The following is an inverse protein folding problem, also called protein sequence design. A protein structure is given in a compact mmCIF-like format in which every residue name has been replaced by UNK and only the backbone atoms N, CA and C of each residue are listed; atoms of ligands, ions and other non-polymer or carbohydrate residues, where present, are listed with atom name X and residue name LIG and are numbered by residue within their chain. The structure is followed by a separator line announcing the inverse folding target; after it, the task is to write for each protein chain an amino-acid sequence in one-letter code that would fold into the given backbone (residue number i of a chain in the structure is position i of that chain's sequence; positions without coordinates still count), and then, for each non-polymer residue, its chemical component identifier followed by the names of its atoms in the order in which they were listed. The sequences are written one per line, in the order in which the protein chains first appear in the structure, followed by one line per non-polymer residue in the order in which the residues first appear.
data_IF_314216123197
#
_entry.id   IF_314216123197
#
_cell.length_a   1.000
_cell.length_b   1.000
_cell.length_c   1.000
_cell.angle_alpha   90.00
_cell.angle_beta   90.00
_cell.angle_gamma   90.00
#
_symmetry.space_group_name_H-M   'P 1'
#
loop_
_entity.id
_entity.type
_entity.pdbx_description
1 polymer ?
#
# COMPACT_ATOMS: atom_id res chain seq x y z
N UNK A 1 11.30 -5.75 4.93
CA UNK A 1 10.44 -7.32 5.07
C UNK A 1 9.87 -7.39 6.40
N UNK A 2 8.48 -7.57 5.91
CA UNK A 2 7.52 -7.50 7.23
C UNK A 2 6.46 -8.49 7.12
N UNK A 3 5.87 -8.87 8.28
CA UNK A 3 4.83 -10.43 7.87
C UNK A 3 3.90 -9.52 9.10
N UNK A 4 2.56 -9.75 8.03
CA UNK A 4 1.15 -9.70 8.58
C UNK A 4 0.40 -11.04 8.52
N UNK A 5 0.06 -11.66 9.50
CA UNK A 5 -1.06 -12.06 8.91
C UNK A 5 -2.68 -11.65 9.40
N UNK A 6 -2.93 -12.29 8.39
CA UNK A 6 -4.50 -11.89 8.02
C UNK A 6 -5.87 -12.91 8.28
N UNK A 7 -5.97 -12.56 9.33
CA UNK A 7 -7.44 -13.70 9.61
C UNK A 7 -8.04 -14.37 9.05
N UNK A 8 -8.99 -13.08 8.37
CA UNK A 8 -9.89 -13.24 7.34
C UNK A 8 -9.66 -14.73 6.40
N UNK A 9 -8.51 -14.19 5.86
CA UNK A 9 -7.93 -15.21 4.72
C UNK A 9 -7.19 -16.46 5.27
N UNK A 10 -6.67 -16.41 6.35
CA UNK A 10 -5.95 -17.37 7.29
C UNK A 10 -4.55 -17.27 6.96
N UNK A 11 -4.27 -16.17 5.76
CA UNK A 11 -3.41 -16.31 5.18
C UNK A 11 -1.96 -15.42 6.11
N UNK A 12 -0.46 -15.83 5.47
CA UNK A 12 0.72 -14.69 6.45
C UNK A 12 0.78 -14.29 4.99
N UNK A 13 1.17 -13.03 5.15
CA UNK A 13 1.89 -12.25 3.87
C UNK A 13 3.11 -11.63 4.47
N UNK A 14 4.27 -11.68 3.36
CA UNK A 14 5.63 -11.43 3.34
C UNK A 14 5.57 -10.28 2.60
N UNK A 15 5.68 -9.31 3.05
CA UNK A 15 5.65 -7.74 2.79
C UNK A 15 6.76 -7.01 2.46
N UNK A 16 7.37 -6.39 1.66
CA UNK A 16 8.32 -6.04 0.85
C UNK A 16 7.92 -4.23 0.60
N UNK A 17 8.96 -3.41 0.72
CA UNK A 17 8.62 -2.19 0.25
C UNK A 17 8.05 -1.96 -1.06
N UNK A 18 7.55 -0.74 -1.27
CA UNK A 18 6.66 -0.18 -0.49
C UNK A 18 5.28 -0.34 0.44
N UNK A 19 5.07 -1.61 0.39
CA UNK A 19 3.49 -2.41 0.92
C UNK A 19 3.48 -1.90 2.30
N UNK A 20 4.51 -2.67 3.58
CA UNK A 20 4.20 -1.99 4.64
C UNK A 20 3.55 -0.44 5.45
N UNK A 21 4.57 0.57 4.19
CA UNK A 21 4.69 1.70 4.46
C UNK A 21 3.11 2.55 3.32
N UNK A 22 2.78 1.72 2.77
CA UNK A 22 1.13 1.96 2.25
C UNK A 22 0.25 1.35 3.09
N UNK A 23 0.56 0.16 3.49
CA UNK A 23 -0.59 -0.02 5.02
C UNK A 23 -0.69 1.03 6.28
N UNK A 24 0.31 1.53 6.64
CA UNK A 24 0.50 2.43 7.80
C UNK A 24 -0.18 4.37 7.25
N UNK A 25 0.26 4.19 5.99
CA UNK A 25 -0.79 5.59 5.84
C UNK A 25 -1.98 5.15 5.26
N UNK A 26 -2.54 4.36 4.66
CA UNK A 26 -3.75 3.85 4.82
C UNK A 26 -4.13 3.76 5.98
N UNK A 27 -3.78 2.66 7.39
CA UNK A 27 -4.07 3.45 8.76
C UNK A 27 -4.44 4.67 9.38
N UNK A 28 -3.90 5.47 8.91
CA UNK A 28 -3.69 6.66 9.36
C UNK A 28 -5.16 7.61 8.98
N UNK A 29 -5.47 7.71 7.63
CA UNK A 29 -6.19 7.98 6.77
C UNK A 29 -6.58 7.69 5.56
N UNK A 30 -7.89 7.12 5.42
CA UNK A 30 -8.22 6.56 3.96
C UNK A 30 -7.71 7.35 2.79
N UNK A 31 -7.11 6.89 1.95
CA UNK A 31 -6.82 7.68 0.68
C UNK A 31 -6.93 6.65 -0.25
N UNK A 32 -7.04 8.11 -1.81
CA UNK A 32 -6.98 6.81 -3.57
C UNK A 32 -5.37 7.00 -3.99
N UNK A 33 -5.23 6.60 -4.68
CA UNK A 33 -4.00 6.28 -5.54
C UNK A 33 -2.85 7.52 -5.46
N UNK A 34 -3.61 8.50 -5.52
CA UNK A 34 -2.93 9.79 -6.03
C UNK A 34 -2.53 10.43 -4.83
N UNK A 35 -3.17 10.44 -3.86
CA UNK A 35 -2.97 11.06 -2.42
C UNK A 35 -1.96 10.23 -1.71
N UNK A 36 -1.97 8.69 -1.78
CA UNK A 36 -1.02 7.65 -0.98
C UNK A 36 0.13 7.61 -1.89
N UNK A 37 0.39 7.75 -3.05
CA UNK A 37 1.45 8.42 -3.77
C UNK A 37 2.03 9.60 -3.49
N UNK A 38 1.63 10.81 -3.19
CA UNK A 38 1.99 11.67 -3.06
C UNK A 38 2.48 11.52 -1.31
N UNK A 39 2.08 11.23 -0.33
CA UNK A 39 2.50 10.71 0.94
C UNK A 39 3.39 9.45 1.26
N UNK A 40 2.87 8.79 0.06
CA UNK A 40 4.13 7.66 0.45
C UNK A 40 5.68 8.19 -0.42
N UNK A 41 5.60 9.01 -1.15
CA UNK A 41 7.00 9.57 -1.77
C UNK A 41 7.50 10.31 -0.73
N UNK A 42 6.78 11.41 -0.27
CA UNK A 42 7.32 11.91 1.12
C UNK A 42 8.10 11.12 1.91
N UNK A 43 7.28 10.25 2.83
CA UNK A 43 7.53 9.50 3.74
C UNK A 43 8.68 8.21 3.26
N UNK A 44 9.05 8.22 2.05
CA UNK A 44 9.89 7.54 1.58
C UNK A 44 10.96 8.22 0.72
N UNK A 45 11.69 9.84 1.28
CA UNK A 45 11.91 10.31 0.46
C UNK A 45 11.99 10.69 -1.09
N UNK A 46 10.95 10.17 -1.99
CA UNK A 46 11.54 9.73 -3.33
C UNK A 46 10.67 10.98 -4.24
N UNK A 47 11.09 11.70 -5.21
CA UNK A 47 10.14 12.31 -6.07
C UNK A 47 9.21 11.40 -6.50
N UNK A 48 7.95 12.08 -6.44
CA UNK A 48 6.60 12.02 -7.10
C UNK A 48 6.42 12.10 -8.68
N UNK A 49 6.51 11.20 -8.71
CA UNK A 49 6.46 10.86 -10.89
C UNK A 49 5.42 9.58 -11.19
N UNK A 50 5.11 9.27 -12.93
CA UNK A 50 4.26 8.39 -12.73
C UNK A 50 4.98 7.09 -12.83
N UNK A 51 6.08 6.41 -12.35
CA UNK A 51 6.98 4.94 -11.96
C UNK A 51 6.20 5.46 -10.73
N UNK A 52 6.48 5.67 -9.62
CA UNK A 52 5.59 5.92 -8.70
C UNK A 52 4.19 5.71 -8.56
N UNK A 53 3.44 6.99 -8.97
CA UNK A 53 1.96 6.30 -9.16
C UNK A 53 1.57 4.68 -9.32
N UNK A 54 2.05 4.52 -10.84
CA UNK A 54 1.70 2.99 -11.47
C UNK A 54 2.09 1.93 -10.45
N UNK A 55 3.35 2.22 -9.83
CA UNK A 55 3.71 1.35 -8.73
C UNK A 55 2.57 1.04 -7.32
N UNK A 56 2.30 2.32 -6.97
CA UNK A 56 1.21 2.41 -6.01
C UNK A 56 -0.35 1.86 -6.38
N UNK A 57 -0.88 2.17 -7.77
CA UNK A 57 -1.87 1.56 -8.13
C UNK A 57 -1.99 0.39 -8.57
N UNK A 58 -0.44 -0.54 -8.60
CA UNK A 58 -0.53 -1.72 -8.88
C UNK A 58 -0.45 -2.57 -7.57
N UNK A 59 0.09 -1.90 -6.66
CA UNK A 59 0.40 -2.33 -5.30
C UNK A 59 -1.22 -2.31 -4.56
N UNK A 60 -1.99 -1.87 -5.21
CA UNK A 60 -3.57 -1.38 -3.84
C UNK A 60 -3.99 -2.14 -4.93
N UNK A 61 -4.21 -2.55 -6.42
CA UNK A 61 -4.49 -3.36 -6.64
C UNK A 61 -4.96 -4.55 -6.23
N UNK A 62 -3.49 -5.11 -5.96
CA UNK A 62 -3.06 -6.28 -5.76
C UNK A 62 -3.29 -6.31 -3.77
N UNK A 63 -3.53 -5.80 -3.09
CA UNK A 63 -3.85 -5.32 -1.84
C UNK A 63 -5.53 -5.97 -1.75
N UNK A 64 -6.22 -5.00 -2.61
CA UNK A 64 -7.50 -5.30 -2.88
C UNK A 64 -7.92 -6.77 -3.28
N UNK A 65 -7.58 -7.37 -3.65
CA UNK A 65 -7.41 -8.34 -4.67
C UNK A 65 -7.65 -9.69 -3.72
N UNK A 66 -6.14 -9.21 -2.96
CA UNK A 66 -6.09 -10.47 -1.70
C UNK A 66 -6.85 -9.80 -0.15
N UNK A 67 -7.65 -8.74 -0.39
CA UNK A 67 -8.37 -8.23 0.84
C UNK A 67 -7.69 -7.68 1.70
N UNK A 68 -6.66 -7.21 1.80
CA UNK A 68 -5.80 -6.38 2.93
C UNK A 68 -6.44 -5.09 2.90
N UNK A 69 -6.55 -4.12 1.67
CA UNK A 69 -7.39 -3.27 1.61
C UNK A 69 -8.95 -3.17 1.02
N UNK A 70 -9.76 -2.32 0.95
CA UNK A 70 -11.13 -2.22 0.33
C UNK A 70 -10.67 -1.28 -0.12
N UNK A 71 -11.86 -1.45 -1.19
CA UNK A 71 -11.83 -0.26 -2.02
C UNK A 71 -13.48 0.97 -1.34
N UNK A 72 -13.52 2.18 -0.99
CA UNK A 72 -14.80 3.21 -0.61
C UNK A 72 -15.23 3.28 -1.67
#
# INVERSE_FOLDING_TARGET
MSLIFHRPSGATHFLDSPVPEMLQLLAEAPDGAAGLTCRLCVNLGLAEDEEARAVVEARLAELIAIGLVQAG
#
